data_IF_510775502690
#
_entry.id   IF_510775502690
#
_cell.length_a   1.000
_cell.length_b   1.000
_cell.length_c   1.000
_cell.angle_alpha   90.00
_cell.angle_beta   90.00
_cell.angle_gamma   90.00
#
_symmetry.space_group_name_H-M   'P 1'
#
loop_
_entity.id
_entity.type
_entity.pdbx_description
1 polymer ?
#
# COMPACT_ATOMS: atom_id res chain seq x y z
N UNK A 1 8.37 -21.58 -2.19
CA UNK A 1 9.30 -23.05 -2.48
C UNK A 1 8.06 -24.50 -3.29
N UNK A 2 7.37 -24.83 -2.34
CA UNK A 2 6.54 -25.77 -2.56
C UNK A 2 5.64 -25.39 -3.91
N UNK A 3 5.07 -24.49 -4.50
CA UNK A 3 4.38 -23.69 -5.53
C UNK A 3 5.09 -23.92 -6.86
N UNK A 4 7.14 -23.69 -7.01
CA UNK A 4 7.57 -24.13 -7.70
C UNK A 4 7.94 -25.28 -7.83
N UNK A 5 7.38 -26.86 -7.36
CA UNK A 5 7.64 -27.82 -7.79
C UNK A 5 7.70 -28.65 -8.68
N UNK A 6 6.09 -28.40 -8.89
CA UNK A 6 5.19 -28.94 -10.39
C UNK A 6 4.25 -27.61 -10.62
N UNK A 7 3.74 -27.69 -11.66
CA UNK A 7 2.01 -27.15 -11.78
C UNK A 7 1.01 -27.72 -11.64
N UNK A 8 1.17 -28.79 -10.97
CA UNK A 8 0.27 -29.81 -10.12
C UNK A 8 0.15 -29.90 -8.93
N UNK A 9 1.38 -28.89 -8.07
CA UNK A 9 1.72 -28.64 -6.74
C UNK A 9 0.01 -28.01 -5.68
N UNK A 10 -0.16 -28.73 -4.87
CA UNK A 10 -1.20 -27.97 -4.16
C UNK A 10 -1.58 -26.75 -4.13
N UNK A 11 0.20 -26.17 -3.74
CA UNK A 11 0.26 -24.47 -3.40
C UNK A 11 0.66 -23.84 -4.86
N UNK A 12 0.57 -24.46 -5.73
CA UNK A 12 0.69 -23.57 -7.30
C UNK A 12 -0.10 -22.17 -7.23
N UNK A 13 -1.15 -22.52 -6.79
CA UNK A 13 -2.07 -21.36 -7.18
C UNK A 13 -2.10 -20.32 -5.82
N UNK A 14 -1.82 -20.44 -5.01
CA UNK A 14 -1.23 -19.69 -3.91
C UNK A 14 -0.27 -18.11 -4.68
N UNK A 15 -0.11 -18.23 -5.62
CA UNK A 15 1.08 -17.28 -6.17
C UNK A 15 0.45 -16.97 -7.72
N UNK A 16 0.92 -16.31 -8.07
CA UNK A 16 0.09 -15.20 -9.68
C UNK A 16 1.06 -16.29 -10.82
N UNK A 17 0.60 -17.08 -11.23
CA UNK A 17 1.40 -18.12 -12.05
C UNK A 17 0.88 -17.42 -13.60
N UNK A 18 1.62 -17.13 -14.36
CA UNK A 18 1.44 -17.33 -16.12
C UNK A 18 2.16 -17.64 -17.00
N UNK A 19 1.75 -18.38 -18.04
CA UNK A 19 2.63 -19.09 -19.26
C UNK A 19 2.69 -18.26 -19.88
N UNK A 20 3.75 -18.18 -20.42
CA UNK A 20 5.07 -17.67 -21.51
C UNK A 20 3.68 -16.49 -22.90
N UNK A 21 3.93 -15.44 -23.10
CA UNK A 21 3.17 -15.38 -24.13
C UNK A 21 4.17 -14.73 -24.96
N UNK A 22 4.01 -15.64 -26.42
CA UNK A 22 4.77 -15.52 -27.17
C UNK A 22 6.42 -15.82 -26.57
N UNK A 23 6.96 -16.55 -26.10
CA UNK A 23 7.57 -17.11 -25.50
C UNK A 23 8.35 -15.71 -24.36
N UNK A 24 7.93 -14.85 -23.94
CA UNK A 24 7.88 -13.31 -23.54
C UNK A 24 6.87 -13.48 -22.30
N UNK A 25 7.23 -12.47 -21.54
CA UNK A 25 6.65 -11.94 -20.06
C UNK A 25 5.25 -12.65 -20.67
N UNK A 26 4.16 -12.68 -19.86
CA UNK A 26 3.06 -12.52 -19.75
C UNK A 26 2.36 -11.13 -19.91
N UNK A 27 2.90 -9.85 -19.87
CA UNK A 27 2.98 -8.54 -20.17
C UNK A 27 4.18 -7.78 -19.85
N UNK A 28 3.78 -6.82 -19.90
CA UNK A 28 4.75 -5.28 -20.16
C UNK A 28 5.07 -4.87 -18.73
N UNK A 29 4.23 -5.15 -17.46
CA UNK A 29 4.64 -4.52 -16.23
C UNK A 29 5.98 -4.35 -16.14
N UNK A 30 6.10 -3.20 -15.32
CA UNK A 30 7.67 -3.17 -14.47
C UNK A 30 7.07 -3.80 -13.09
N UNK A 31 8.18 -3.96 -11.86
CA UNK A 31 8.18 -3.57 -11.01
C UNK A 31 8.34 -2.64 -10.10
N UNK A 32 7.99 -2.32 -8.88
CA UNK A 32 8.10 -1.32 -8.12
C UNK A 32 9.39 -1.11 -7.94
N UNK A 33 10.59 -2.00 -7.81
CA UNK A 33 11.76 -1.76 -7.76
C UNK A 33 12.40 -1.41 -8.74
N UNK A 34 11.94 -1.59 -10.20
CA UNK A 34 13.02 -1.51 -11.28
C UNK A 34 13.02 -2.93 -12.14
N UNK A 35 12.68 -2.86 -13.72
CA UNK A 35 12.95 -4.56 -14.01
C UNK A 35 11.16 -4.70 -14.07
N UNK A 36 11.05 -6.05 -14.47
CA UNK A 36 10.09 -6.26 -15.02
C UNK A 36 9.31 -6.89 -13.91
N UNK A 37 7.99 -6.88 -13.96
CA UNK A 37 6.92 -8.03 -12.65
C UNK A 37 6.65 -9.13 -12.89
N UNK A 38 7.51 -9.98 -13.67
CA UNK A 38 7.94 -11.63 -14.01
C UNK A 38 8.69 -11.79 -14.04
N UNK A 39 9.40 -13.02 -13.10
CA UNK A 39 10.05 -13.60 -13.49
C UNK A 39 10.08 -14.93 -13.75
N UNK A 40 10.75 -15.53 -14.74
CA UNK A 40 10.59 -16.91 -15.51
C UNK A 40 11.30 -18.01 -14.22
N UNK A 41 10.20 -18.80 -13.84
CA UNK A 41 10.48 -20.31 -13.54
C UNK A 41 11.18 -21.06 -14.59
N UNK A 42 12.59 -22.13 -15.05
CA UNK A 42 12.92 -23.10 -15.44
C UNK A 42 12.67 -24.27 -15.46
N UNK A 43 11.99 -24.57 -14.19
CA UNK A 43 11.48 -25.95 -13.45
C UNK A 43 10.21 -25.98 -14.25
N UNK A 44 9.33 -25.02 -13.86
CA UNK A 44 7.51 -25.02 -14.47
C UNK A 44 7.74 -24.78 -16.43
N UNK A 45 8.54 -23.95 -16.29
CA UNK A 45 8.30 -23.21 -17.85
C UNK A 45 7.44 -21.87 -17.74
N UNK A 46 7.35 -21.97 -16.82
CA UNK A 46 5.91 -20.51 -16.50
C UNK A 46 6.67 -19.27 -15.60
N UNK A 47 5.66 -18.17 -15.56
CA UNK A 47 6.31 -16.64 -14.68
C UNK A 47 5.95 -16.24 -13.90
N UNK A 48 6.24 -16.45 -12.53
CA UNK A 48 5.73 -16.00 -11.20
C UNK A 48 5.49 -14.32 -11.40
N UNK A 49 4.65 -13.91 -10.76
CA UNK A 49 4.65 -11.99 -10.49
C UNK A 49 4.92 -11.99 -9.43
N UNK A 50 5.92 -10.74 -9.43
CA UNK A 50 6.17 -10.24 -7.94
C UNK A 50 6.28 -8.31 -8.54
N UNK A 51 5.77 -7.57 -7.75
CA UNK A 51 5.36 -6.49 -7.93
C UNK A 51 7.12 -5.51 -7.31
N UNK A 52 7.41 -6.29 -5.86
CA UNK A 52 8.62 -5.54 -5.45
C UNK A 52 9.63 -6.49 -6.08
N UNK A 53 10.50 -7.25 -4.54
CA UNK A 53 11.69 -8.21 -4.75
C UNK A 53 11.13 -9.40 -5.51
N UNK A 54 11.80 -10.11 -6.07
CA UNK A 54 11.89 -11.29 -6.95
C UNK A 54 11.59 -12.59 -5.63
N UNK A 55 12.19 -11.93 -4.72
CA UNK A 55 12.24 -13.15 -3.38
C UNK A 55 10.69 -12.78 -2.64
N UNK A 56 9.71 -11.74 -3.44
CA UNK A 56 8.59 -11.56 -3.23
C UNK A 56 7.66 -12.29 -3.51
N UNK A 57 7.42 -12.96 -4.31
CA UNK A 57 5.95 -13.42 -5.48
C UNK A 57 4.71 -12.90 -4.44
N UNK A 58 3.89 -12.36 -5.55
CA UNK A 58 2.73 -12.16 -5.04
C UNK A 58 1.45 -13.33 -4.80
N UNK A 59 0.81 -13.28 -3.93
CA UNK A 59 -0.18 -13.78 -3.44
C UNK A 59 -1.49 -13.72 -4.27
N UNK A 60 -2.02 -15.07 -4.66
CA UNK A 60 -3.11 -15.01 -5.69
C UNK A 60 -4.55 -14.45 -4.23
N UNK A 61 -4.97 -13.29 -4.49
CA UNK A 61 -5.64 -13.00 -3.32
C UNK A 61 -7.50 -13.41 -4.47
N UNK A 62 -7.45 -14.13 -5.45
CA UNK A 62 -8.46 -14.74 -6.11
C UNK A 62 -8.24 -16.24 -5.58
N UNK A 63 -7.33 -16.66 -4.87
CA UNK A 63 -7.68 -18.21 -4.08
C UNK A 63 -8.19 -17.92 -2.90
N UNK A 64 -9.25 -18.68 -2.68
CA UNK A 64 -9.98 -18.96 -1.36
C UNK A 64 -9.31 -18.91 -0.08
N UNK A 65 -8.25 -20.30 -0.04
CA UNK A 65 -7.28 -20.89 0.13
C UNK A 65 -6.58 -20.15 0.88
N UNK A 66 -5.84 -19.02 -0.17
CA UNK A 66 -4.80 -17.75 0.28
C UNK A 66 -5.46 -16.58 1.52
N UNK A 67 -7.09 -16.71 1.12
CA UNK A 67 -7.56 -15.64 1.64
C UNK A 67 -7.43 -16.16 2.96
N UNK A 68 -7.77 -17.47 3.42
CA UNK A 68 -8.96 -18.32 4.37
C UNK A 68 -7.10 -18.12 5.75
N UNK A 69 -6.35 -18.66 5.15
CA UNK A 69 -5.07 -18.91 5.72
C UNK A 69 -4.09 -17.47 6.08
N UNK A 70 -4.15 -16.44 5.58
CA UNK A 70 -4.54 -15.31 5.63
C UNK A 70 -4.89 -14.56 6.63
N UNK A 71 -6.46 -15.24 6.92
CA UNK A 71 -7.26 -14.59 7.99
C UNK A 71 -6.72 -15.34 9.23
N UNK A 72 -6.87 -17.22 9.00
CA UNK A 72 -6.34 -17.84 10.40
C UNK A 72 -4.47 -17.17 10.92
N UNK A 73 -4.07 -17.08 9.80
CA UNK A 73 -2.60 -16.20 10.61
C UNK A 73 -3.12 -14.82 11.31
N UNK A 74 -3.98 -13.72 10.98
CA UNK A 74 -4.26 -12.78 11.69
C UNK A 74 -4.84 -12.99 13.00
N UNK A 75 -5.94 -14.29 13.02
CA UNK A 75 -6.31 -14.69 14.32
C UNK A 75 -5.65 -15.13 15.30
N UNK A 76 -4.40 -15.81 14.72
CA UNK A 76 -3.51 -16.45 15.76
C UNK A 76 -2.64 -15.41 16.34
N UNK A 77 -2.24 -13.98 15.66
CA UNK A 77 -1.56 -13.22 16.59
C UNK A 77 -2.73 -11.83 17.10
N UNK A 78 -4.10 -11.75 16.46
CA UNK A 78 -4.97 -11.72 17.53
C UNK A 78 -5.67 -12.37 19.12
N UNK A 79 -5.39 -13.57 18.81
CA UNK A 79 -5.27 -14.35 19.81
C UNK A 79 -4.15 -14.74 21.19
N UNK A 80 -3.13 -14.15 20.01
CA UNK A 80 -1.56 -13.49 21.04
C UNK A 80 -2.07 -12.36 21.85
N UNK A 81 -3.14 -11.20 21.42
CA UNK A 81 -3.21 -10.28 22.32
C UNK A 81 -2.72 -9.11 21.24
N UNK A 82 -2.33 -9.11 20.18
CA UNK A 82 -1.91 -8.02 19.51
C UNK A 82 -3.14 -6.64 19.53
N UNK A 83 -2.71 -5.45 18.99
CA UNK A 83 -4.03 -4.43 18.96
C UNK A 83 -4.22 -4.01 18.10
N UNK A 84 -3.72 -4.71 17.04
CA UNK A 84 -4.64 -4.33 15.75
C UNK A 84 -3.15 -4.71 14.40
N UNK A 85 -3.28 -4.48 13.31
CA UNK A 85 -2.75 -4.46 12.17
C UNK A 85 -2.29 -3.13 11.31
N UNK A 86 -0.81 -2.58 10.92
CA UNK A 86 -0.87 -1.67 9.76
C UNK A 86 -0.95 -2.82 8.86
N UNK A 87 -1.43 -2.76 7.29
CA UNK A 87 -1.61 -3.45 6.37
C UNK A 87 -0.60 -2.77 4.89
N UNK A 88 0.37 -3.56 4.92
CA UNK A 88 1.70 -2.93 3.97
C UNK A 88 0.98 -3.56 2.67
N UNK A 89 0.77 -2.03 1.82
CA UNK A 89 0.66 -2.07 -0.02
C UNK A 89 -0.48 -2.65 0.06
N UNK A 90 -1.96 -2.77 1.27
CA UNK A 90 -3.55 -3.31 1.39
C UNK A 90 -4.36 -2.72 -0.02
N UNK A 91 -3.72 -1.66 -0.72
CA UNK A 91 -4.25 -1.34 -1.88
C UNK A 91 -4.10 -2.66 -3.13
N UNK A 92 -3.15 -3.25 -3.37
CA UNK A 92 -2.50 -3.75 -4.22
C UNK A 92 -2.91 -5.41 -4.15
N UNK A 93 -3.70 -5.94 -3.19
CA UNK A 93 -4.59 -7.27 -2.88
C UNK A 93 -5.05 -7.63 -4.15
N UNK A 94 -5.78 -6.86 -5.06
CA UNK A 94 -7.14 -7.30 -5.87
C UNK A 94 -6.20 -6.60 -7.47
N UNK A 95 -6.07 -7.39 -8.50
CA UNK A 95 -5.55 -7.07 -9.75
C UNK A 95 -6.61 -6.94 -10.90
N UNK A 96 -6.68 -6.88 -11.98
CA UNK A 96 -7.31 -6.83 -13.27
C UNK A 96 -6.50 -8.30 -13.86
N UNK A 97 -7.42 -9.36 -14.05
CA UNK A 97 -7.28 -10.81 -13.90
C UNK A 97 -7.01 -10.89 -15.50
N UNK A 98 -7.36 -10.11 -16.18
CA UNK A 98 -7.13 -9.95 -17.86
C UNK A 98 -5.36 -9.80 -18.03
N UNK A 99 -4.91 -9.06 -16.96
CA UNK A 99 -3.48 -8.67 -17.03
C UNK A 99 -3.03 -8.36 -18.21
N UNK A 100 -3.47 -6.86 -18.71
CA UNK A 100 -3.14 -6.09 -20.04
C UNK A 100 -2.47 -5.48 -19.73
N UNK A 101 -1.66 -5.05 -20.91
CA UNK A 101 0.03 -4.12 -20.93
C UNK A 101 -0.23 -3.16 -20.42
N UNK A 102 0.29 -2.44 -19.91
CA UNK A 102 0.53 -1.05 -19.35
C UNK A 102 1.05 -0.35 -19.81
N UNK A 103 0.87 1.68 -20.02
CA UNK A 103 1.25 2.25 -20.57
C UNK A 103 3.03 2.41 -20.16
N UNK A 104 3.67 2.88 -21.61
CA UNK A 104 5.34 2.86 -21.40
C UNK A 104 5.59 3.96 -20.42
N UNK A 105 4.70 5.12 -20.57
CA UNK A 105 5.61 6.48 -19.65
C UNK A 105 6.92 6.45 -19.58
N UNK A 106 7.94 6.82 -20.35
CA UNK A 106 8.88 6.98 -20.80
C UNK A 106 9.68 5.71 -20.39
N UNK A 107 9.32 4.77 -19.73
CA UNK A 107 9.69 3.50 -19.15
C UNK A 107 10.21 2.64 -20.29
N UNK A 108 10.85 1.62 -19.92
CA UNK A 108 11.14 0.46 -20.43
C UNK A 108 10.19 -0.79 -20.13
N UNK A 109 9.37 -0.53 -19.26
CA UNK A 109 7.89 -1.56 -18.59
C UNK A 109 7.12 -0.37 -18.43
N UNK A 110 6.14 -1.41 -18.82
CA UNK A 110 4.56 -0.59 -18.83
C UNK A 110 4.20 -0.67 -17.10
N UNK A 111 3.37 0.75 -16.63
CA UNK A 111 2.88 0.81 -15.68
C UNK A 111 1.44 -0.26 -15.40
N UNK A 112 1.59 -0.75 -13.74
CA UNK A 112 0.81 -1.67 -13.48
C UNK A 112 -0.06 -1.32 -13.05
N UNK A 113 0.20 0.23 -12.15
CA UNK A 113 -0.83 0.92 -11.21
C UNK A 113 -2.10 1.16 -11.64
N UNK A 114 -2.23 1.50 -12.47
CA UNK A 114 -4.13 1.10 -12.92
C UNK A 114 -4.70 0.11 -13.20
N UNK A 115 -3.45 -1.35 -12.69
CA UNK A 115 -4.36 -2.62 -12.87
C UNK A 115 -4.32 -3.28 -12.06
N UNK A 116 -3.39 -2.85 -10.96
CA UNK A 116 -2.97 -3.32 -9.18
C UNK A 116 -3.29 -2.37 -7.70
N UNK A 117 -3.25 -1.78 -8.44
CA UNK A 117 -3.80 -0.24 -7.27
C UNK A 117 -5.24 -0.10 -7.17
N UNK A 118 -5.86 -0.46 -6.03
CA UNK A 118 -7.35 -0.26 -5.72
C UNK A 118 -8.17 -1.16 -7.19
N UNK A 119 -7.51 -2.27 -7.16
CA UNK A 119 -8.09 -2.89 -8.06
C UNK A 119 -9.77 -3.54 -7.91
N UNK A 120 -10.49 -4.41 -8.75
CA UNK A 120 -12.10 -4.51 -9.07
C UNK A 120 -12.42 -4.92 -7.48
N UNK A 121 -12.06 -5.62 -7.06
CA UNK A 121 -12.01 -6.59 -6.08
C UNK A 121 -11.75 -6.40 -4.91
N UNK A 122 -10.82 -5.23 -4.68
CA UNK A 122 -10.49 -4.48 -3.13
C UNK A 122 -11.35 -4.30 -2.11
N UNK A 123 -12.22 -4.30 -2.44
CA UNK A 123 -13.42 -3.69 -1.49
C UNK A 123 -13.87 -5.06 -0.96
N UNK A 124 -14.46 -5.60 -1.78
CA UNK A 124 -15.17 -7.48 -1.44
C UNK A 124 -13.66 -8.01 -0.59
N UNK A 125 -12.76 -7.90 -0.92
CA UNK A 125 -11.93 -8.82 -0.28
C UNK A 125 -11.34 -8.08 1.56
N UNK A 126 -11.90 -6.91 1.37
CA UNK A 126 -11.49 -5.96 2.96
C UNK A 126 -12.77 -6.10 3.36
N UNK A 127 -13.71 -6.73 3.17
CA UNK A 127 -14.88 -6.67 3.70
C UNK A 127 -15.37 -8.19 4.35
N UNK A 128 -14.33 -8.89 3.31
CA UNK A 128 -14.83 -10.27 3.83
C UNK A 128 -13.69 -10.63 4.69
N UNK A 129 -12.30 -9.90 4.64
CA UNK A 129 -11.60 -9.90 5.76
C UNK A 129 -11.96 -9.07 7.43
N UNK A 130 -12.71 -8.23 7.37
CA UNK A 130 -13.45 -7.91 8.25
C UNK A 130 -14.41 -8.53 9.26
N UNK A 131 -15.44 -9.17 8.04
CA UNK A 131 -16.23 -10.30 8.32
C UNK A 131 -15.72 -11.38 9.18
N UNK A 132 -14.54 -11.62 8.77
CA UNK A 132 -14.05 -13.23 9.19
C UNK A 132 -12.72 -13.03 10.41
N UNK A 133 -12.54 -11.91 10.47
CA UNK A 133 -11.39 -11.22 11.50
C UNK A 133 -11.69 -10.04 12.45
N UNK A 134 -11.55 -8.95 11.11
CA UNK A 134 -11.43 -7.42 12.41
C UNK A 134 -12.62 -7.23 12.98
N UNK A 135 -13.85 -7.70 12.60
CA UNK A 135 -15.42 -7.43 13.32
C UNK A 135 -15.49 -8.51 14.74
N UNK A 136 -14.30 -9.62 15.03
CA UNK A 136 -14.01 -10.53 15.69
C UNK A 136 -13.72 -10.03 17.38
N UNK A 137 -12.47 -9.00 16.78
CA UNK A 137 -12.00 -8.15 17.88
C UNK A 137 -11.92 -6.98 17.94
N UNK A 138 -11.39 -6.74 19.24
CA UNK A 138 -11.29 -4.92 19.62
C UNK A 138 -9.93 -4.76 19.37
N UNK A 139 -9.63 -4.08 17.92
CA UNK A 139 -8.30 -3.92 17.52
C UNK A 139 -8.75 -3.17 16.37
N UNK A 140 -7.56 -2.21 16.13
CA UNK A 140 -7.28 -1.26 15.14
C UNK A 140 -6.70 -1.49 13.98
N UNK A 141 -6.86 -0.99 12.62
CA UNK A 141 -6.41 -1.51 11.12
C UNK A 141 -6.01 -0.19 10.51
N UNK A 142 -5.16 0.38 9.83
CA UNK A 142 -4.72 1.14 9.18
C UNK A 142 -3.65 0.47 7.94
N UNK A 143 -4.24 0.49 6.56
CA UNK A 143 -4.13 0.33 5.18
C UNK A 143 -2.95 1.81 5.34
N UNK A 144 -1.53 1.25 4.18
CA UNK A 144 -0.99 1.55 3.73
C UNK A 144 -1.94 1.55 1.72
N UNK A 145 -1.90 2.66 1.16
CA UNK A 145 -2.73 3.25 0.42
C UNK A 145 -2.07 3.84 -0.64
N UNK A 146 -1.10 3.91 -1.42
CA UNK A 146 -0.52 5.11 -2.15
C UNK A 146 -1.63 5.49 -2.82
N UNK A 147 -1.26 7.01 -3.58
CA UNK A 147 -2.46 7.25 -4.73
C UNK A 147 -3.51 7.41 -4.06
N UNK A 148 -4.30 6.65 -3.22
CA UNK A 148 -5.76 7.02 -2.52
C UNK A 148 -5.88 8.35 -2.88
N UNK A 149 -7.30 9.03 -3.70
CA UNK A 149 -8.03 9.67 -3.43
C UNK A 149 -9.01 9.87 -1.85
N UNK A 150 -9.43 11.15 -1.59
CA UNK A 150 -10.56 11.16 -0.71
C UNK A 150 -11.76 9.91 -0.70
N UNK A 151 -12.43 10.47 -2.09
CA UNK A 151 -13.08 9.13 -2.53
C UNK A 151 -12.82 7.59 -2.41
N UNK A 152 -11.91 7.03 -2.53
CA UNK A 152 -11.25 6.14 -2.04
C UNK A 152 -10.90 5.52 -0.90
N UNK A 153 -10.35 6.30 0.09
CA UNK A 153 -10.22 6.86 1.56
C UNK A 153 -11.48 6.52 2.58
N UNK A 154 -12.79 6.95 1.97
CA UNK A 154 -14.10 6.83 2.54
C UNK A 154 -14.23 5.87 1.81
N UNK A 155 -14.39 4.74 0.84
CA UNK A 155 -14.43 3.77 1.00
C UNK A 155 -13.69 2.62 1.40
N UNK A 156 -12.56 3.02 2.24
CA UNK A 156 -11.41 2.03 2.64
C UNK A 156 -11.53 2.19 4.35
N UNK A 157 -12.13 2.99 4.83
CA UNK A 157 -12.60 3.38 6.12
C UNK A 157 -13.63 4.09 6.30
N UNK A 158 -14.55 4.56 5.39
CA UNK A 158 -15.96 5.04 6.24
C UNK A 158 -16.37 3.99 7.27
N UNK A 159 -17.33 4.15 8.54
CA UNK A 159 -17.55 3.11 9.05
C UNK A 159 -19.05 2.29 8.82
N UNK A 160 -19.97 2.55 7.56
CA UNK A 160 -20.60 1.84 7.20
C UNK A 160 -20.13 1.11 6.00
N UNK A 161 -18.47 0.68 5.72
CA UNK A 161 -18.16 0.09 4.75
C UNK A 161 -17.50 -1.36 5.46
N UNK A 162 -17.47 -1.30 6.90
CA UNK A 162 -16.94 -2.32 7.18
C UNK A 162 -15.60 -3.27 6.72
N UNK A 163 -14.45 -2.15 6.40
CA UNK A 163 -13.59 -2.17 5.82
C UNK A 163 -12.50 -2.48 7.06
N UNK A 164 -11.55 -1.03 6.95
CA UNK A 164 -10.55 -0.99 7.72
C UNK A 164 -11.15 0.31 8.55
N UNK A 165 -10.06 0.81 9.82
CA UNK A 165 -10.20 2.01 10.52
C UNK A 165 -9.63 3.07 9.73
N UNK A 166 -8.68 3.22 9.63
CA UNK A 166 -8.36 4.37 8.71
C UNK A 166 -6.93 3.87 7.86
N UNK A 167 -6.75 4.72 6.96
CA UNK A 167 -5.73 4.82 5.67
C UNK A 167 -4.49 5.64 5.51
N UNK A 168 -3.24 5.21 5.21
CA UNK A 168 -2.30 6.45 5.21
C UNK A 168 -2.53 7.30 3.68
N UNK A 169 -2.92 8.26 3.43
CA UNK A 169 -2.58 8.76 2.48
C UNK A 169 -1.03 9.45 2.28
N UNK A 170 -0.84 9.61 0.68
CA UNK A 170 0.45 10.26 0.36
C UNK A 170 0.94 11.69 0.20
N UNK A 171 -0.48 12.18 -0.28
CA UNK A 171 -0.06 13.58 -1.05
C UNK A 171 0.97 14.59 -0.88
N UNK A 172 1.06 14.76 0.75
CA UNK A 172 1.58 15.89 1.56
C UNK A 172 3.09 15.51 1.45
N UNK A 173 3.44 14.07 1.71
CA UNK A 173 4.87 13.28 1.82
C UNK A 173 5.52 13.61 0.25
N UNK A 174 4.58 13.38 -1.00
CA UNK A 174 4.89 13.73 -2.23
C UNK A 174 4.93 15.17 -2.73
N UNK A 175 4.53 15.98 -1.90
CA UNK A 175 4.57 17.43 -2.10
C UNK A 175 6.45 17.65 -2.61
N UNK A 176 5.99 18.39 -3.87
CA UNK A 176 7.33 19.01 -4.20
C UNK A 176 8.21 18.13 -4.13
N UNK A 177 8.36 16.65 -4.58
CA UNK A 177 8.90 15.63 -4.99
C UNK A 177 9.91 15.91 -6.43
N UNK A 178 9.21 16.29 -7.45
CA UNK A 178 9.89 16.49 -8.61
C UNK A 178 9.65 15.03 -9.53
N UNK A 179 11.07 15.08 -10.34
CA UNK A 179 11.56 14.11 -10.82
C UNK A 179 12.36 13.46 -9.92
N UNK A 180 13.11 13.97 -9.00
CA UNK A 180 13.86 12.66 -7.68
C UNK A 180 13.08 12.18 -6.43
N UNK A 181 11.82 12.57 -6.75
CA UNK A 181 10.65 12.04 -5.41
C UNK A 181 11.25 12.11 -4.31
N UNK A 182 11.27 11.25 -3.03
CA UNK A 182 11.40 11.45 -2.07
C UNK A 182 13.05 11.58 -1.56
N UNK A 183 13.94 11.80 -2.39
CA UNK A 183 15.45 12.07 -2.90
C UNK A 183 15.48 13.02 -3.23
N UNK A 184 14.32 13.75 -3.75
CA UNK A 184 14.36 15.56 -3.44
C UNK A 184 15.41 16.48 -2.45
N UNK A 185 16.31 17.54 -3.26
CA UNK A 185 16.81 18.54 -2.57
C UNK A 185 15.88 19.55 -2.77
N UNK A 186 14.92 19.71 -3.23
CA UNK A 186 13.78 21.16 -3.14
C UNK A 186 13.15 21.14 -2.20
N UNK A 187 12.98 22.23 -1.21
CA UNK A 187 11.33 22.23 -0.57
C UNK A 187 10.21 22.08 -1.06
N UNK A 188 9.63 21.53 -0.45
CA UNK A 188 7.78 21.30 -0.81
C UNK A 188 7.56 22.27 -0.61
N UNK A 189 6.64 23.03 -0.87
CA UNK A 189 5.69 23.72 -1.27
C UNK A 189 4.65 23.76 0.43
N UNK A 190 5.10 25.30 0.68
CA UNK A 190 4.31 24.64 2.25
C UNK A 190 2.79 25.19 1.94
N UNK A 191 2.67 26.01 0.87
CA UNK A 191 0.60 26.07 0.60
C UNK A 191 -0.02 25.01 0.11
N UNK A 192 0.70 24.68 -0.48
CA UNK A 192 0.49 23.29 -1.11
C UNK A 192 -0.01 22.13 -0.02
N UNK A 193 0.83 21.80 0.50
CA UNK A 193 1.15 21.45 2.18
C UNK A 193 -0.20 21.85 3.28
N UNK A 194 -0.53 23.09 3.12
CA UNK A 194 -1.16 23.64 3.94
C UNK A 194 -2.77 22.84 3.56
N UNK A 195 -2.89 23.33 2.24
CA UNK A 195 -4.14 22.73 1.25
C UNK A 195 -4.48 21.56 1.42
N UNK A 196 -3.93 20.77 1.60
CA UNK A 196 -3.57 18.83 1.58
C UNK A 196 -3.68 18.72 2.43
N UNK A 197 -3.28 19.32 3.98
CA UNK A 197 -3.75 19.21 5.20
C UNK A 197 -5.23 19.59 5.25
N UNK A 198 -5.46 20.30 4.98
CA UNK A 198 -6.96 21.22 5.75
C UNK A 198 -8.21 20.05 4.31
N UNK A 199 -7.78 19.66 3.14
CA UNK A 199 -8.49 19.05 2.60
C UNK A 199 -8.78 17.87 2.97
N UNK A 200 -8.14 17.02 3.48
CA UNK A 200 -8.47 16.17 4.21
C UNK A 200 -9.08 15.67 5.18
N UNK A 201 -8.60 17.09 6.32
CA UNK A 201 -9.30 17.55 7.48
C UNK A 201 -10.63 17.31 7.18
N UNK A 202 -11.43 18.44 6.36
CA UNK A 202 -12.41 18.75 5.98
C UNK A 202 -13.38 17.72 5.07
N UNK A 203 -12.58 16.86 4.48
CA UNK A 203 -13.34 15.93 3.10
C UNK A 203 -13.56 14.60 4.14
N UNK A 204 -12.98 14.64 5.04
CA UNK A 204 -12.97 12.78 5.66
C UNK A 204 -13.62 13.25 6.95
N UNK A 205 -14.06 14.39 7.56
CA UNK A 205 -15.26 15.38 8.42
C UNK A 205 -16.30 14.16 8.69
N UNK A 206 -16.83 13.56 9.66
CA UNK A 206 -17.73 12.59 9.82
C UNK A 206 -18.06 11.71 8.33
N UNK A 207 -17.33 11.18 7.71
CA UNK A 207 -17.03 10.24 6.71
C UNK A 207 -16.31 8.88 7.17
N UNK A 208 -15.20 9.17 7.15
CA UNK A 208 -14.09 8.72 7.55
C UNK A 208 -12.94 9.20 8.60
N UNK A 209 -12.05 8.33 9.35
CA UNK A 209 -11.21 8.40 10.34
C UNK A 209 -9.97 9.13 9.62
N UNK A 210 -9.03 9.70 10.11
CA UNK A 210 -7.89 10.41 9.49
C UNK A 210 -6.62 9.55 10.02
N UNK A 211 -5.76 8.65 9.79
CA UNK A 211 -4.53 8.65 9.91
C UNK A 211 -3.60 9.63 9.48
N UNK A 212 -2.30 10.69 10.49
CA UNK A 212 -2.18 11.81 10.39
C UNK A 212 -0.24 11.42 10.24
N UNK A 213 0.25 11.58 9.69
CA UNK A 213 1.86 11.68 9.87
C UNK A 213 2.74 12.06 9.07
N UNK A 214 4.18 12.28 9.52
CA UNK A 214 4.86 13.82 8.58
C UNK A 214 5.96 12.62 8.00
N UNK A 215 5.92 11.10 8.39
CA UNK A 215 6.97 10.44 8.22
C UNK A 215 6.98 8.77 8.72
N UNK A 216 7.70 8.21 8.05
CA UNK A 216 7.89 6.76 8.19
C UNK A 216 8.88 6.55 7.83
N UNK A 217 9.26 4.72 7.89
CA UNK A 217 10.63 4.18 6.93
C UNK A 217 10.98 4.09 5.99
N UNK A 218 10.02 4.51 5.60
CA UNK A 218 10.28 4.65 3.66
C UNK A 218 10.33 6.49 3.25
N UNK A 219 10.46 7.08 4.28
CA UNK A 219 10.36 8.38 3.98
C UNK A 219 11.48 9.01 4.49
N UNK A 220 11.86 10.46 4.07
CA UNK A 220 13.14 11.31 4.57
C UNK A 220 12.13 11.84 5.97
N UNK A 221 13.18 11.87 6.93
CA UNK A 221 12.70 12.50 8.48
C UNK A 221 12.08 13.35 8.14
N UNK A 222 11.32 13.76 9.09
CA UNK A 222 10.57 14.79 8.56
C UNK A 222 11.14 16.38 9.28
N UNK A 223 11.73 16.18 9.84
CA UNK A 223 12.39 17.85 10.19
C UNK A 223 13.28 18.03 8.86
N UNK A 224 13.90 17.25 8.67
CA UNK A 224 14.97 17.53 7.62
C UNK A 224 13.72 17.67 6.20
N UNK A 225 12.96 17.44 6.17
CA UNK A 225 12.33 17.31 5.11
C UNK A 225 10.86 18.67 5.15
N UNK A 226 10.54 18.51 6.62
CA UNK A 226 9.47 20.11 6.83
C UNK A 226 9.90 21.08 7.21
N UNK A 227 11.01 21.22 7.81
CA UNK A 227 11.52 21.64 9.17
C UNK A 227 13.07 22.33 8.75
N UNK A 228 13.69 22.45 9.83
CA UNK A 228 15.23 23.05 9.89
C UNK A 228 15.94 22.01 10.85
N UNK A 229 16.28 21.26 10.30
CA UNK A 229 17.59 20.07 10.99
C UNK A 229 18.69 20.85 11.13
N UNK A 230 18.99 21.48 11.15
CA UNK A 230 20.13 22.61 11.56
C UNK A 230 20.88 22.70 13.45
N UNK A 231 21.15 22.00 14.04
CA UNK A 231 21.63 22.00 15.57
C UNK A 231 20.51 22.85 15.94
N UNK A 232 20.95 24.15 15.57
CA UNK A 232 20.47 25.57 16.44
C UNK A 232 18.70 25.55 16.41
N UNK A 233 18.07 25.17 15.05
CA UNK A 233 16.49 24.65 15.15
C UNK A 233 16.27 23.34 15.08
N UNK A 234 16.17 22.32 15.01
CA UNK A 234 15.95 21.29 14.96
C UNK A 234 14.93 21.03 16.07
N UNK A 235 15.54 21.44 17.50
CA UNK A 235 14.50 20.85 18.27
C UNK A 235 12.82 21.80 18.17
N UNK A 236 13.25 22.94 17.88
CA UNK A 236 12.15 24.03 18.09
C UNK A 236 11.06 23.53 16.59
N UNK A 237 12.31 23.06 15.12
CA UNK A 237 11.35 22.70 14.29
C UNK A 237 10.76 21.23 14.73
N UNK A 238 10.71 19.96 15.33
CA UNK A 238 10.75 18.66 15.87
C UNK A 238 8.87 18.94 16.52
N UNK A 239 9.22 20.06 17.23
CA UNK A 239 8.35 20.67 18.72
C UNK A 239 7.04 21.26 17.67
N UNK A 240 7.69 22.27 16.82
CA UNK A 240 6.26 22.89 15.36
C UNK A 240 5.59 21.93 15.17
N UNK A 241 6.30 20.99 14.36
CA UNK A 241 5.60 19.68 13.48
C UNK A 241 5.13 18.78 14.41
N UNK A 242 5.35 18.53 15.67
CA UNK A 242 4.41 17.60 16.43
C UNK A 242 3.09 18.05 16.90
N UNK A 243 3.19 19.43 17.23
CA UNK A 243 2.40 20.36 17.15
C UNK A 243 1.17 20.46 16.35
N UNK A 244 1.77 20.74 15.29
CA UNK A 244 0.83 20.98 13.81
C UNK A 244 -0.03 19.43 13.85
N UNK A 245 0.74 18.11 13.99
CA UNK A 245 0.17 16.66 14.09
C UNK A 245 -0.59 15.94 15.05
N UNK A 246 -0.46 16.84 16.15
CA UNK A 246 -1.41 15.83 17.21
C UNK A 246 -2.28 17.34 17.31
N UNK A 247 -2.61 18.48 16.96
CA UNK A 247 -3.77 19.29 16.83
C UNK A 247 -4.74 19.21 15.86
N UNK A 248 -4.32 17.93 15.14
CA UNK A 248 -5.70 18.00 13.85
C UNK A 248 -6.23 16.52 14.64
N UNK A 249 -7.42 16.58 13.78
CA UNK A 249 -8.29 15.60 14.16
C UNK A 249 -7.59 14.42 13.45
N UNK A 250 -7.68 13.17 13.87
CA UNK A 250 -7.14 11.94 13.57
C UNK A 250 -6.14 11.21 14.73
N UNK A 251 -5.58 9.72 14.52
CA UNK A 251 -4.64 9.22 15.17
C UNK A 251 -3.25 9.50 14.64
N UNK A 252 -2.09 10.33 15.20
CA UNK A 252 -1.29 10.62 14.87
C UNK A 252 0.14 9.25 15.13
N UNK A 253 0.24 9.38 14.24
CA UNK A 253 1.87 8.07 13.69
C UNK A 253 3.17 8.78 13.59
N UNK A 254 3.64 8.43 15.15
CA UNK A 254 5.54 9.56 14.69
C UNK A 254 6.24 8.41 14.48
N UNK A 255 7.25 8.51 13.79
CA UNK A 255 8.70 7.72 13.55
C UNK A 255 10.03 8.31 13.45
#
# INVERSE_FOLDING_TARGET
>A
IESRKSKANPYRDYYIWKDPVNGKEPNNWGGAFGGSAWEYDPQTQMYYMHLFSKKQPDLNWENEKVRQEVYDMMKFWCDKGIDGFRMDVISMISKDQSFPDGEMNNSLYGDFGPYCVHGPRIHEFLQEMNREVLSKYDIMTVGETSGVTIEEAQKYAGEARNELNMVFQFEHVENGSGDYGKWTTEKYDFKEFKRIMIKWQEELQGKAWNSLFLGNHDQPRSVSRFGNDNPAYRETSAKMLATCLHMMQGTPYVY
#
